data_IF_867934131555
#
_entry.id   IF_867934131555
#
_cell.length_a   1.000
_cell.length_b   1.000
_cell.length_c   1.000
_cell.angle_alpha   90.00
_cell.angle_beta   90.00
_cell.angle_gamma   90.00
#
_symmetry.space_group_name_H-M   'P 1'
#
loop_
_entity.id
_entity.type
_entity.pdbx_description
1 polymer ?
#
# COMPACT_ATOMS: atom_id res chain seq x y z
N UNK A 1 24.85 10.73 4.32
CA UNK A 1 23.88 10.26 4.39
C UNK A 1 23.63 9.05 5.06
N UNK A 2 23.46 8.61 6.36
CA UNK A 2 23.59 6.94 6.72
C UNK A 2 22.31 6.36 6.29
N UNK A 3 22.44 5.35 5.66
CA UNK A 3 21.13 4.38 5.09
C UNK A 3 21.12 3.20 5.98
N UNK A 4 19.88 2.93 6.32
CA UNK A 4 19.52 2.09 7.20
C UNK A 4 18.18 1.34 6.70
N UNK A 5 18.40 -0.02 6.55
CA UNK A 5 17.61 -1.16 5.97
C UNK A 5 16.64 -1.23 6.91
N UNK A 6 15.02 -1.26 6.49
CA UNK A 6 13.97 -1.94 7.52
C UNK A 6 13.74 -3.36 6.71
N UNK A 7 13.71 -3.76 7.47
CA UNK A 7 12.68 -5.23 7.57
C UNK A 7 11.18 -4.96 7.84
N UNK A 8 10.26 -5.04 7.34
CA UNK A 8 8.92 -5.22 7.41
C UNK A 8 8.27 -5.95 8.81
N UNK A 9 7.83 -5.06 9.67
CA UNK A 9 7.17 -5.86 10.94
C UNK A 9 8.25 -5.63 12.02
N UNK A 10 8.92 -5.14 11.83
CA UNK A 10 10.30 -5.64 12.26
C UNK A 10 11.79 -4.69 13.32
N UNK A 11 10.86 -3.25 12.76
CA UNK A 11 11.01 -2.17 12.96
C UNK A 11 11.61 -1.62 14.49
N UNK A 12 12.63 -1.22 15.13
CA UNK A 12 12.96 -1.13 16.63
C UNK A 12 12.69 0.41 16.61
N UNK A 13 12.46 1.07 17.97
CA UNK A 13 12.81 2.21 18.07
C UNK A 13 13.98 3.38 18.11
N UNK A 14 15.13 2.63 17.92
CA UNK A 14 16.23 2.71 17.65
C UNK A 14 16.12 3.22 16.28
N UNK A 15 15.75 2.49 15.27
CA UNK A 15 15.77 2.54 13.85
C UNK A 15 14.43 3.67 13.39
N UNK A 16 13.61 3.85 14.07
CA UNK A 16 12.97 5.25 14.20
C UNK A 16 13.33 6.48 14.45
N UNK A 17 14.62 6.55 15.81
CA UNK A 17 15.27 7.30 16.20
C UNK A 17 16.26 7.75 15.05
N UNK A 18 16.74 6.79 14.28
CA UNK A 18 18.01 7.18 13.48
C UNK A 18 17.33 7.67 12.03
N UNK A 19 16.30 7.31 11.80
CA UNK A 19 15.34 8.25 10.88
C UNK A 19 15.19 9.84 11.43
N UNK A 20 14.74 9.67 12.29
CA UNK A 20 14.30 11.26 12.73
C UNK A 20 15.05 11.73 12.71
N UNK A 21 16.54 11.60 13.14
CA UNK A 21 17.89 12.24 12.84
C UNK A 21 18.58 12.31 12.21
N UNK A 22 17.58 11.73 10.39
CA UNK A 22 18.33 11.87 9.05
C UNK A 22 19.01 11.28 8.36
N UNK A 23 18.66 9.51 8.97
CA UNK A 23 18.95 8.54 8.19
C UNK A 23 18.15 8.23 7.21
N UNK A 24 18.95 8.01 5.86
CA UNK A 24 17.63 7.55 5.05
C UNK A 24 17.17 5.75 5.06
N UNK A 25 15.82 5.64 4.83
CA UNK A 25 15.35 4.43 5.18
C UNK A 25 15.27 3.35 4.02
N UNK A 26 15.37 2.49 4.10
CA UNK A 26 15.42 1.32 2.59
C UNK A 26 14.85 0.20 3.19
N UNK A 27 14.05 -0.27 2.26
CA UNK A 27 13.10 -1.59 2.55
C UNK A 27 14.25 -2.90 1.88
N UNK A 28 13.91 -3.91 3.48
CA UNK A 28 14.88 -4.97 2.88
C UNK A 28 14.28 -5.56 1.50
N UNK A 29 14.91 -5.74 0.62
CA UNK A 29 14.53 -6.52 -0.82
C UNK A 29 13.43 -7.75 -0.65
N UNK A 30 14.25 -8.50 0.34
CA UNK A 30 13.18 -9.62 0.93
C UNK A 30 11.57 -9.51 0.92
N UNK A 31 11.19 -8.12 0.87
CA UNK A 31 10.07 -7.87 1.06
C UNK A 31 9.31 -7.51 -0.32
N UNK A 32 10.14 -7.51 -1.91
CA UNK A 32 9.72 -6.72 -2.96
C UNK A 32 8.67 -8.26 -3.64
N UNK A 33 8.69 -9.32 -3.72
CA UNK A 33 7.87 -10.22 -4.13
C UNK A 33 6.54 -10.67 -3.11
N UNK A 34 6.70 -10.69 -2.14
CA UNK A 34 5.28 -10.35 -1.19
C UNK A 34 4.48 -9.20 -1.88
N UNK A 35 4.91 -7.79 -1.95
CA UNK A 35 4.57 -6.59 -2.32
C UNK A 35 3.80 -7.00 -3.74
N UNK A 36 4.35 -7.34 -4.65
CA UNK A 36 4.35 -7.59 -6.21
C UNK A 36 3.03 -8.25 -5.61
N UNK A 37 3.24 -10.20 -5.59
CA UNK A 37 2.28 -10.44 -5.04
C UNK A 37 0.94 -10.01 -4.80
N UNK A 38 1.17 -9.26 -3.78
CA UNK A 38 0.05 -8.47 -3.26
C UNK A 38 -0.82 -7.63 -4.22
N UNK A 39 -0.11 -6.76 -4.88
CA UNK A 39 -1.02 -5.71 -6.29
C UNK A 39 -1.10 -6.54 -7.39
N UNK A 40 -0.31 -7.78 -7.63
CA UNK A 40 -1.28 -8.29 -8.82
C UNK A 40 -2.56 -9.10 -7.97
N UNK A 41 -2.96 -9.72 -6.92
CA UNK A 41 -3.92 -10.26 -6.06
C UNK A 41 -4.96 -9.12 -6.53
N UNK A 42 -4.82 -7.96 -6.33
CA UNK A 42 -5.78 -6.29 -6.26
C UNK A 42 -5.87 -6.35 -7.72
N UNK A 43 -4.77 -6.57 -8.53
CA UNK A 43 -4.98 -6.17 -10.30
C UNK A 43 -5.62 -7.54 -10.89
N UNK A 44 -5.99 -8.84 -10.37
CA UNK A 44 -7.25 -10.11 -10.57
C UNK A 44 -8.45 -9.87 -9.66
N UNK A 45 -8.71 -9.08 -8.94
CA UNK A 45 -9.68 -8.65 -8.18
C UNK A 45 -10.35 -7.51 -9.13
N UNK A 46 -9.97 -6.59 -9.03
CA UNK A 46 -10.52 -5.30 -10.38
C UNK A 46 -10.44 -5.96 -11.90
N UNK A 47 -10.08 -7.33 -11.96
CA UNK A 47 -10.63 -7.45 -13.00
C UNK A 47 -11.75 -8.21 -13.26
N UNK A 48 -12.29 -9.09 -12.17
CA UNK A 48 -13.72 -9.60 -11.60
C UNK A 48 -14.65 -9.02 -11.66
N UNK A 49 -14.10 -7.58 -11.39
CA UNK A 49 -15.58 -6.18 -11.81
C UNK A 49 -16.55 -6.38 -10.35
N UNK A 50 -16.55 -7.15 -9.21
CA UNK A 50 -17.11 -7.22 -7.86
C UNK A 50 -17.18 -5.94 -7.15
N UNK A 51 -17.57 -5.92 -6.87
CA UNK A 51 -17.52 -5.01 -5.13
C UNK A 51 -16.82 -5.14 -4.43
N UNK A 52 -15.74 -4.36 -3.90
CA UNK A 52 -14.32 -4.52 -2.92
C UNK A 52 -14.02 -3.55 -2.35
N UNK A 53 -15.01 -3.58 -0.86
CA UNK A 53 -14.50 -2.48 -0.47
C UNK A 53 -13.18 -1.48 -0.25
N UNK A 54 -13.07 -0.34 -0.35
CA UNK A 54 -11.74 0.33 -0.59
C UNK A 54 -10.71 -0.08 -1.71
N UNK A 55 -11.24 -0.44 -2.74
CA UNK A 55 -10.57 -1.09 -4.00
C UNK A 55 -11.53 -0.54 -4.97
N UNK A 56 -12.91 -1.03 -5.25
CA UNK A 56 -13.34 -0.05 -6.10
C UNK A 56 -14.41 0.04 -6.08
N UNK A 57 -14.86 0.64 -4.58
CA UNK A 57 -15.99 0.98 -4.33
C UNK A 57 -15.89 2.22 -3.54
N UNK A 58 -16.99 3.33 -3.11
CA UNK A 58 -16.71 4.48 -2.05
C UNK A 58 -16.61 3.58 -0.75
N UNK A 59 -16.22 5.14 -0.02
CA UNK A 59 -15.90 4.88 1.18
C UNK A 59 -16.76 4.97 2.23
N UNK A 60 -17.21 4.43 3.49
CA UNK A 60 -18.03 5.01 4.52
C UNK A 60 -19.36 4.29 4.53
N UNK A 61 -20.49 5.03 3.96
CA UNK A 61 -21.53 5.00 3.61
C UNK A 61 -21.97 4.28 2.00
N UNK A 62 -20.83 4.83 1.29
CA UNK A 62 -20.99 4.47 0.15
C UNK A 62 -20.10 2.73 -0.33
N UNK A 63 -19.95 2.36 0.75
CA UNK A 63 -18.97 0.70 0.82
C UNK A 63 -19.42 -0.05 -0.10
N UNK A 64 -20.66 0.20 -0.35
CA UNK A 64 -21.41 -1.05 -1.19
C UNK A 64 -21.67 -0.17 -2.62
N UNK A 65 -21.20 0.64 -2.88
CA UNK A 65 -21.20 1.86 -4.23
C UNK A 65 -19.79 1.51 -5.21
N UNK A 66 -20.17 0.35 -6.18
CA UNK A 66 -19.13 0.28 -7.40
C UNK A 66 -18.55 1.83 -7.67
N UNK A 67 -17.26 1.60 -7.79
CA UNK A 67 -16.86 2.75 -8.96
C UNK A 67 -16.51 2.61 -10.14
N UNK A 68 -16.68 3.16 -10.96
CA UNK A 68 -16.17 2.65 -12.43
C UNK A 68 -14.64 2.50 -12.40
N UNK A 69 -13.65 2.11 -13.10
CA UNK A 69 -12.36 2.16 -13.21
C UNK A 69 -11.38 3.30 -13.96
N UNK A 70 -12.42 4.12 -14.71
CA UNK A 70 -11.65 5.37 -14.86
C UNK A 70 -11.98 6.45 -14.28
N UNK A 71 -12.65 5.61 -12.66
CA UNK A 71 -13.16 6.73 -11.79
C UNK A 71 -12.20 6.47 -10.59
N UNK A 72 -11.40 5.45 -10.56
CA UNK A 72 -11.00 4.74 -9.41
C UNK A 72 -9.10 5.58 -9.26
N UNK A 73 -8.55 6.46 -10.45
CA UNK A 73 -7.55 6.94 -9.98
C UNK A 73 -8.23 8.25 -9.16
N UNK A 74 -9.12 8.78 -9.60
CA UNK A 74 -9.57 9.95 -9.00
C UNK A 74 -10.15 9.78 -7.64
N UNK A 75 -10.66 8.78 -6.95
CA UNK A 75 -10.99 8.12 -5.83
C UNK A 75 -10.21 7.58 -5.16
N UNK A 76 -8.90 7.64 -5.16
CA UNK A 76 -7.36 7.58 -4.69
C UNK A 76 -7.21 8.74 -4.23
N UNK A 77 -7.03 9.74 -5.27
CA UNK A 77 -6.49 10.96 -4.52
C UNK A 77 -7.67 11.88 -3.87
N UNK A 78 -9.12 11.26 -3.56
CA UNK A 78 -9.61 12.05 -2.83
C UNK A 78 -10.11 11.53 -1.60
#
# INVERSE_FOLDING_TARGET
>A
MTELTLTPGSARLADWRAIYRGAVPKLDAACRPKIRASAEAVGRILAKGEPVYGINTGFGKLASVRIPESDLETLQRN
#
